data_IF_281734827676
#
_entry.id   IF_281734827676
#
_cell.length_a   1.000
_cell.length_b   1.000
_cell.length_c   1.000
_cell.angle_alpha   90.00
_cell.angle_beta   90.00
_cell.angle_gamma   90.00
#
_symmetry.space_group_name_H-M   'P 1'
#
loop_
_entity.id
_entity.type
_entity.pdbx_description
1 polymer ?
#
# COMPACT_ATOMS: atom_id res chain seq x y z
N UNK A 1 -25.25 13.10 2.10
CA UNK A 1 -24.20 12.38 1.61
C UNK A 1 -24.33 12.23 -0.03
N UNK A 2 -24.12 12.83 -0.99
CA UNK A 2 -23.93 12.65 -2.62
C UNK A 2 -23.39 11.27 -3.14
N UNK A 3 -23.50 10.23 -3.76
CA UNK A 3 -22.92 9.23 -3.92
C UNK A 3 -23.56 9.14 -5.54
N UNK A 4 -22.62 9.45 -6.20
CA UNK A 4 -22.25 9.23 -7.87
C UNK A 4 -21.50 8.10 -8.17
N UNK A 5 -21.96 7.33 -9.67
CA UNK A 5 -20.77 6.89 -9.93
C UNK A 5 -20.60 7.68 -11.73
N UNK A 6 -21.48 8.66 -11.63
CA UNK A 6 -21.20 9.28 -13.35
C UNK A 6 -19.56 9.83 -13.67
N UNK A 7 -19.51 9.64 -14.15
CA UNK A 7 -18.02 10.42 -14.74
C UNK A 7 -17.79 11.57 -14.62
N UNK A 8 -19.57 11.96 -15.66
CA UNK A 8 -19.56 13.74 -15.72
C UNK A 8 -19.35 14.54 -14.21
N UNK A 9 -19.72 13.61 -13.18
CA UNK A 9 -20.06 14.54 -11.80
C UNK A 9 -18.69 14.51 -11.46
N UNK A 10 -17.46 13.50 -11.32
CA UNK A 10 -17.43 12.73 -10.59
C UNK A 10 -15.48 13.42 -11.06
N UNK A 11 -15.42 13.60 -12.33
CA UNK A 11 -14.30 13.90 -12.59
C UNK A 11 -14.07 15.57 -12.81
N UNK A 12 -14.94 16.67 -12.71
CA UNK A 12 -14.90 17.95 -12.23
C UNK A 12 -14.72 17.92 -11.14
N UNK A 13 -14.97 17.28 -10.43
CA UNK A 13 -14.99 16.72 -8.68
C UNK A 13 -13.48 16.66 -8.25
N UNK A 14 -13.37 16.01 -8.99
CA UNK A 14 -11.50 15.11 -8.51
C UNK A 14 -11.00 16.07 -9.26
N UNK A 15 -11.25 16.75 -10.34
CA UNK A 15 -10.35 17.77 -11.09
C UNK A 15 -10.49 19.34 -11.08
N UNK A 16 -11.02 19.96 -12.05
CA UNK A 16 -11.00 21.31 -12.06
C UNK A 16 -12.04 22.01 -10.65
N UNK A 17 -12.81 21.07 -9.35
CA UNK A 17 -13.73 21.34 -8.80
C UNK A 17 -12.48 21.02 -7.13
N UNK A 18 -11.51 20.30 -7.66
CA UNK A 18 -10.76 19.72 -5.83
C UNK A 18 -10.94 21.13 -5.15
N UNK A 19 -10.28 21.94 -5.14
CA UNK A 19 -10.32 23.04 -4.40
C UNK A 19 -11.76 23.35 -3.62
N UNK A 20 -12.91 22.92 -4.28
CA UNK A 20 -13.75 23.03 -3.60
C UNK A 20 -14.34 22.08 -2.60
N UNK A 21 -13.04 21.08 -2.56
CA UNK A 21 -14.08 19.48 -2.41
C UNK A 21 -12.72 18.98 -1.11
N UNK A 22 -12.95 19.14 -0.06
CA UNK A 22 -12.09 18.73 1.05
C UNK A 22 -12.38 16.69 1.41
N UNK A 23 -11.39 16.88 2.48
CA UNK A 23 -11.36 15.74 2.88
C UNK A 23 -12.53 15.41 3.61
N UNK A 24 -13.35 14.34 4.11
CA UNK A 24 -14.43 13.67 4.41
C UNK A 24 -13.88 13.86 6.02
N UNK A 25 -14.23 14.80 7.17
CA UNK A 25 -14.22 15.03 8.45
C UNK A 25 -13.89 13.77 9.08
N UNK A 26 -14.92 13.09 8.47
CA UNK A 26 -14.75 11.40 9.46
C UNK A 26 -13.73 10.58 9.05
N UNK A 27 -12.94 10.40 8.34
CA UNK A 27 -11.72 10.09 7.21
C UNK A 27 -10.79 10.58 8.00
N UNK A 28 -10.58 12.39 8.25
CA UNK A 28 -10.01 12.85 9.12
C UNK A 28 -9.77 12.55 10.04
N UNK A 29 -10.95 12.49 11.13
CA UNK A 29 -10.58 11.70 12.62
C UNK A 29 -10.39 10.55 12.82
N UNK A 30 -10.36 9.76 11.61
CA UNK A 30 -10.35 8.18 12.16
C UNK A 30 -8.81 8.20 11.77
N UNK A 31 -8.25 9.11 11.26
CA UNK A 31 -6.93 9.45 10.21
C UNK A 31 -5.84 9.88 11.43
N UNK A 32 -6.33 10.49 12.52
CA UNK A 32 -5.84 11.97 13.29
C UNK A 32 -5.76 11.00 14.36
N UNK A 33 -6.68 9.71 15.02
CA UNK A 33 -6.41 9.16 15.84
C UNK A 33 -5.36 8.11 15.75
N UNK A 34 -4.82 7.86 14.55
CA UNK A 34 -3.92 6.49 14.34
C UNK A 34 -3.01 7.55 14.39
N UNK A 35 -2.54 8.05 13.69
CA UNK A 35 -1.62 9.21 12.80
C UNK A 35 -1.78 10.31 13.04
N UNK A 36 -1.82 11.78 13.67
CA UNK A 36 -1.75 12.48 13.69
C UNK A 36 -1.20 13.71 13.01
N UNK A 37 -0.51 13.77 12.31
CA UNK A 37 0.43 14.38 11.52
C UNK A 37 0.77 13.85 10.15
N UNK A 38 0.08 12.44 9.49
CA UNK A 38 -0.34 12.18 8.59
C UNK A 38 -0.91 12.72 7.45
N UNK A 39 -0.36 13.23 6.33
CA UNK A 39 -0.70 13.87 5.60
C UNK A 39 -2.28 13.75 4.42
N UNK A 40 -2.75 13.25 5.70
CA UNK A 40 -4.51 12.80 5.31
C UNK A 40 -5.19 13.77 6.87
N UNK A 41 -4.26 14.25 7.06
CA UNK A 41 -4.97 14.70 8.92
C UNK A 41 -4.54 16.81 8.82
N UNK A 42 -3.32 16.70 8.51
CA UNK A 42 -2.92 17.94 8.27
C UNK A 42 -3.22 19.11 7.45
N UNK A 43 -3.46 19.99 7.93
CA UNK A 43 -4.04 20.97 7.28
C UNK A 43 -3.77 21.87 5.92
N UNK A 44 -3.92 21.88 5.12
CA UNK A 44 -4.04 22.19 3.45
C UNK A 44 -2.45 23.07 3.23
N UNK A 45 -1.90 23.66 4.13
CA UNK A 45 -0.78 24.91 4.18
C UNK A 45 -0.08 23.95 4.80
N UNK A 46 0.34 22.91 5.53
CA UNK A 46 1.07 21.86 5.87
C UNK A 46 1.40 20.53 5.49
N UNK A 47 -0.10 20.03 4.49
CA UNK A 47 -0.03 19.58 3.68
C UNK A 47 1.06 19.55 2.44
N UNK A 48 1.67 20.44 2.15
CA UNK A 48 1.81 21.39 0.80
C UNK A 48 3.30 20.70 0.75
N UNK A 49 4.33 20.52 1.72
CA UNK A 49 5.33 20.14 1.99
C UNK A 49 5.86 18.22 2.18
N UNK A 50 4.68 18.12 2.85
CA UNK A 50 4.76 16.34 2.84
C UNK A 50 4.48 15.97 1.47
N UNK A 51 3.76 16.32 0.88
CA UNK A 51 3.15 15.74 -0.77
C UNK A 51 3.95 16.02 -1.49
N UNK A 52 4.94 17.05 -1.26
CA UNK A 52 6.16 17.41 -2.50
C UNK A 52 7.20 16.61 -1.84
N UNK A 53 7.84 16.13 -0.87
CA UNK A 53 8.75 15.31 -0.31
C UNK A 53 8.52 13.67 -0.86
N UNK A 54 6.55 13.44 -0.83
CA UNK A 54 6.34 12.21 -1.23
C UNK A 54 6.39 11.59 -2.61
N UNK A 55 5.99 12.90 -3.22
CA UNK A 55 5.92 13.05 -4.67
C UNK A 55 7.54 12.67 -5.25
N UNK A 56 8.32 13.50 -4.63
CA UNK A 56 9.56 13.13 -5.00
C UNK A 56 10.04 11.88 -5.09
N UNK A 57 9.62 11.20 -4.06
CA UNK A 57 10.49 9.98 -3.45
C UNK A 57 9.46 9.24 -4.32
N UNK A 58 8.04 9.48 -4.72
CA UNK A 58 7.62 8.59 -6.03
C UNK A 58 7.73 8.55 -7.65
N UNK A 59 8.00 9.66 -7.55
CA UNK A 59 9.04 10.11 -9.24
C UNK A 59 10.65 9.38 -9.46
N UNK A 60 10.89 9.05 -8.13
CA UNK A 60 12.38 8.94 -7.53
C UNK A 60 12.61 7.13 -7.98
N UNK A 61 11.26 6.79 -7.57
CA UNK A 61 11.30 5.03 -7.40
C UNK A 61 11.24 4.27 -9.08
N UNK A 62 12.89 3.24 -9.02
CA UNK A 62 12.62 2.77 -9.87
C UNK A 62 11.32 2.01 -10.09
N UNK A 63 10.41 1.84 -11.01
CA UNK A 63 9.27 1.30 -11.19
C UNK A 63 9.81 0.08 -12.21
N UNK A 64 11.14 0.01 -12.94
CA UNK A 64 11.95 -0.95 -13.74
C UNK A 64 12.16 -2.33 -13.20
N UNK A 65 11.97 -1.88 -11.71
CA UNK A 65 12.44 -3.65 -10.86
C UNK A 65 10.69 -4.06 -10.33
N UNK A 66 10.15 -3.40 -10.58
CA UNK A 66 9.07 -4.20 -9.86
C UNK A 66 8.47 -5.62 -10.70
N UNK A 67 8.30 -5.51 -12.14
CA UNK A 67 7.69 -6.56 -12.42
C UNK A 67 8.96 -7.84 -11.64
N UNK A 68 10.26 -7.55 -11.51
CA UNK A 68 11.21 -8.57 -10.90
C UNK A 68 10.81 -8.38 -8.86
N UNK A 69 10.67 -7.72 -8.43
CA UNK A 69 10.27 -7.91 -7.40
C UNK A 69 8.96 -8.38 -7.17
N UNK A 70 7.58 -8.62 -8.30
CA UNK A 70 6.31 -8.92 -8.23
C UNK A 70 6.50 -10.40 -8.71
N UNK A 71 7.39 -10.77 -9.37
CA UNK A 71 7.76 -12.13 -10.46
C UNK A 71 8.57 -12.85 -8.85
N UNK A 72 9.35 -12.48 -7.85
CA UNK A 72 10.09 -12.99 -7.12
C UNK A 72 9.16 -13.16 -5.80
N UNK A 73 8.41 -12.10 -5.39
CA UNK A 73 7.53 -12.73 -4.54
C UNK A 73 6.36 -13.68 -4.87
N UNK A 74 5.82 -13.65 -6.06
CA UNK A 74 5.03 -14.63 -6.85
C UNK A 74 5.62 -15.98 -6.61
N UNK A 75 7.03 -16.16 -6.56
CA UNK A 75 7.61 -17.63 -6.83
C UNK A 75 7.71 -18.05 -5.36
N UNK A 76 7.79 -17.03 -4.24
CA UNK A 76 8.37 -16.99 -2.45
C UNK A 76 6.97 -17.85 -2.11
N UNK A 77 5.32 -17.58 -2.95
CA UNK A 77 3.97 -17.83 -2.62
C UNK A 77 3.89 -19.33 -3.17
N UNK A 78 4.35 -19.37 -4.18
CA UNK A 78 4.54 -20.89 -5.27
C UNK A 78 5.45 -21.80 -4.23
N UNK A 79 6.61 -21.49 -3.81
CA UNK A 79 7.05 -22.33 -3.40
C UNK A 79 6.37 -23.04 -1.94
N UNK A 80 5.59 -22.05 -0.93
CA UNK A 80 5.41 -21.99 -0.32
C UNK A 80 3.64 -22.86 0.24
N UNK A 81 3.08 -22.62 -1.41
CA UNK A 81 2.34 -23.33 -1.83
C UNK A 81 2.06 -24.77 -2.29
N UNK A 82 3.23 -24.85 -2.94
CA UNK A 82 3.92 -25.66 -3.84
C UNK A 82 3.35 -27.36 -2.81
N UNK A 83 2.37 -28.25 -3.59
CA UNK A 83 2.25 -29.45 -3.32
C UNK A 83 2.59 -30.47 -4.42
N UNK A 84 2.75 -31.47 -4.21
CA UNK A 84 3.22 -32.98 -4.77
C UNK A 84 3.14 -32.86 -6.14
N UNK A 85 2.02 -32.20 -7.01
CA UNK A 85 1.59 -31.61 -8.10
C UNK A 85 2.14 -30.13 -8.69
N UNK A 86 3.35 -30.36 -9.50
CA UNK A 86 3.92 -28.76 -9.76
C UNK A 86 3.66 -28.07 -10.83
N UNK A 87 1.81 -27.81 -11.69
CA UNK A 87 1.67 -26.88 -12.22
C UNK A 87 0.28 -26.15 -11.85
N UNK A 88 -0.34 -26.50 -10.68
CA UNK A 88 -1.34 -26.30 -10.38
C UNK A 88 -1.25 -25.18 -8.61
N UNK A 89 -1.43 -24.12 -8.95
CA UNK A 89 -0.88 -23.57 -7.02
C UNK A 89 -2.58 -23.26 -6.92
N UNK A 90 -2.86 -23.57 -5.37
CA UNK A 90 -4.39 -23.45 -5.01
C UNK A 90 -4.29 -22.30 -4.30
N UNK A 91 -4.89 -21.08 -4.07
CA UNK A 91 -4.44 -19.78 -3.57
C UNK A 91 -6.15 -19.52 -3.32
N UNK A 92 -6.18 -19.26 -1.65
CA UNK A 92 -6.84 -18.57 -1.08
C UNK A 92 -6.95 -17.03 -1.06
N UNK A 93 -7.48 -16.31 -1.89
CA UNK A 93 -7.20 -15.08 -1.70
C UNK A 93 -6.79 -13.98 -0.60
N UNK A 94 -8.03 -14.32 0.17
CA UNK A 94 -7.89 -13.72 1.17
C UNK A 94 -6.69 -13.93 2.26
N UNK A 95 -6.17 -15.19 2.34
CA UNK A 95 -4.91 -15.24 2.96
C UNK A 95 -4.22 -15.21 2.18
N UNK A 96 -3.81 -15.07 0.54
CA UNK A 96 -2.78 -14.80 0.26
C UNK A 96 -2.48 -13.39 -0.37
N UNK A 97 -3.74 -12.66 -0.66
CA UNK A 97 -3.03 -11.08 -1.50
C UNK A 97 -2.69 -10.47 -0.02
N UNK A 98 -2.93 -10.11 1.05
CA UNK A 98 -2.45 -9.70 1.64
C UNK A 98 -1.17 -9.55 2.18
N UNK A 99 -0.66 -10.55 2.33
CA UNK A 99 0.94 -11.22 2.10
C UNK A 99 1.65 -10.61 0.96
N UNK A 100 1.39 -10.62 -0.10
CA UNK A 100 1.80 -10.65 -1.52
C UNK A 100 2.11 -8.97 -1.92
N UNK A 101 0.94 -8.20 -1.24
CA UNK A 101 0.74 -6.70 -1.74
C UNK A 101 1.73 -6.25 -0.63
N UNK A 102 1.66 -6.60 0.83
CA UNK A 102 2.89 -6.23 1.63
C UNK A 102 3.74 -6.33 1.05
N UNK A 103 4.63 -7.28 1.14
CA UNK A 103 6.19 -7.52 0.31
C UNK A 103 5.98 -6.79 -0.33
N UNK A 104 5.73 -6.80 -1.75
CA UNK A 104 5.51 -6.06 -2.85
C UNK A 104 5.78 -4.96 -2.52
N UNK A 105 4.46 -3.72 -1.63
CA UNK A 105 4.83 -3.03 -1.82
C UNK A 105 5.86 -2.56 -0.67
N UNK A 106 6.20 -3.04 0.59
CA UNK A 106 7.11 -2.47 1.52
C UNK A 106 8.82 -2.95 0.77
N UNK A 107 8.67 -3.82 -0.19
CA UNK A 107 9.95 -4.02 -1.21
C UNK A 107 10.28 -2.75 -2.59
N UNK A 108 8.71 -2.35 -2.61
CA UNK A 108 8.78 -1.37 -3.85
C UNK A 108 9.46 0.82 -3.02
N UNK A 109 8.59 0.30 -2.07
CA UNK A 109 8.74 1.99 -1.07
C UNK A 109 10.32 2.17 -0.65
N UNK A 110 10.80 0.67 0.32
CA UNK A 110 11.44 0.99 1.21
C UNK A 110 12.49 0.17 1.02
N UNK A 111 12.60 -0.70 -0.33
CA UNK A 111 13.51 -1.71 -0.13
C UNK A 111 14.11 -2.79 0.70
N UNK A 112 12.91 -3.03 1.45
CA UNK A 112 12.53 -3.70 2.61
C UNK A 112 11.72 -4.85 2.59
N UNK A 113 12.38 -6.27 2.64
CA UNK A 113 11.45 -7.38 2.53
C UNK A 113 11.11 -8.16 3.69
N UNK A 114 9.95 -7.71 3.54
CA UNK A 114 9.51 -7.92 5.19
C UNK A 114 8.95 -9.98 5.07
N UNK A 115 8.80 -10.72 3.91
CA UNK A 115 9.18 -12.07 3.74
C UNK A 115 7.95 -12.49 4.32
N UNK A 116 6.71 -11.70 4.32
CA UNK A 116 5.29 -12.33 5.01
C UNK A 116 4.69 -13.56 4.31
N UNK A 117 5.02 -13.54 3.28
CA UNK A 117 4.60 -14.79 2.45
C UNK A 117 5.36 -16.18 3.03
N UNK A 118 6.28 -16.12 3.41
CA UNK A 118 7.55 -17.52 3.70
C UNK A 118 6.87 -17.41 5.17
N UNK A 119 6.18 -16.59 6.04
CA UNK A 119 5.71 -16.60 7.21
C UNK A 119 6.81 -16.45 7.88
N UNK A 120 7.54 -14.95 7.50
CA UNK A 120 8.55 -14.64 8.45
C UNK A 120 8.10 -14.56 10.10
N UNK A 121 8.81 -14.85 10.90
CA UNK A 121 8.24 -14.48 12.56
C UNK A 121 7.98 -12.99 12.73
N UNK A 122 9.02 -12.16 11.41
CA UNK A 122 8.99 -10.69 11.85
C UNK A 122 8.05 -10.17 11.30
N UNK A 123 7.63 -10.11 10.23
CA UNK A 123 6.34 -9.89 9.34
C UNK A 123 5.35 -9.91 9.70
N UNK A 124 4.89 -11.47 9.91
CA UNK A 124 3.76 -11.82 10.56
C UNK A 124 2.73 -10.95 11.27
N UNK A 125 3.40 -10.90 12.56
CA UNK A 125 2.47 -9.78 13.56
C UNK A 125 2.74 -8.42 13.26
N UNK A 126 3.50 -8.02 11.63
CA UNK A 126 3.15 -6.75 11.24
C UNK A 126 1.84 -6.56 10.35
N UNK A 127 2.12 -7.55 9.47
CA UNK A 127 0.99 -8.26 8.56
C UNK A 127 -0.20 -7.75 9.43
N UNK A 128 -0.26 -8.74 10.69
CA UNK A 128 -2.03 -8.76 11.07
C UNK A 128 -2.14 -7.64 11.94
N UNK A 129 -1.06 -6.70 12.84
CA UNK A 129 -1.30 -5.16 13.17
C UNK A 129 -1.43 -3.93 12.34
N UNK A 130 -0.99 -4.61 10.82
CA UNK A 130 -1.74 -3.77 9.65
C UNK A 130 -2.91 -3.84 9.28
N UNK A 131 -3.36 -4.79 9.47
CA UNK A 131 -4.75 -5.69 9.37
C UNK A 131 -5.60 -4.90 9.97
N UNK A 132 -5.32 -5.14 11.33
CA UNK A 132 -6.70 -5.08 13.08
C UNK A 132 -6.27 -2.96 12.68
N UNK A 133 -5.46 -2.57 12.27
CA UNK A 133 -5.82 -1.66 12.66
C UNK A 133 -6.72 -0.59 11.07
N UNK A 134 -6.12 -1.31 9.91
CA UNK A 134 -7.05 -0.96 8.70
C UNK A 134 -8.84 -1.44 9.07
N UNK A 135 -9.22 -2.33 9.68
CA UNK A 135 -10.38 -2.91 10.21
C UNK A 135 -11.18 -1.58 10.96
N UNK A 136 -10.30 -1.71 11.72
CA UNK A 136 -10.76 -0.84 13.11
C UNK A 136 -11.22 0.81 12.51
N UNK A 137 -9.88 1.26 11.14
CA UNK A 137 -10.42 2.49 10.93
C UNK A 137 -11.47 2.08 9.84
N UNK A 138 -12.02 1.23 9.33
CA UNK A 138 -13.35 1.11 8.67
C UNK A 138 -13.94 0.80 9.35
N UNK A 139 -14.50 0.47 10.46
CA UNK A 139 -15.26 0.16 11.79
C UNK A 139 -15.76 1.40 11.83
N UNK A 140 -14.62 2.53 12.08
CA UNK A 140 -14.76 3.92 13.10
C UNK A 140 -15.19 5.05 11.50
N UNK A 141 -15.08 4.86 10.42
CA UNK A 141 -15.79 5.60 9.86
C UNK A 141 -17.50 5.75 9.25
N UNK A 142 -17.50 4.62 10.11
CA UNK A 142 -19.22 4.38 10.11
C UNK A 142 -19.47 4.66 11.85
N UNK A 143 -18.39 4.97 12.21
CA UNK A 143 -19.19 5.26 13.76
C UNK A 143 -18.86 7.28 13.92
N UNK A 144 -19.90 8.13 13.97
CA UNK A 144 -19.60 9.33 14.15
C UNK A 144 -18.86 9.60 15.61
N UNK A 145 -19.02 8.95 16.59
CA UNK A 145 -18.39 9.80 17.95
C UNK A 145 -17.02 9.13 17.96
N UNK A 146 -16.38 10.11 18.13
CA UNK A 146 -14.91 9.82 18.58
C UNK A 146 -14.52 9.59 19.58
N UNK A 147 -15.27 10.10 20.96
CA UNK A 147 -15.62 9.77 22.06
C UNK A 147 -14.74 8.27 22.38
N UNK A 148 -16.02 7.68 21.76
CA UNK A 148 -15.98 5.88 21.68
C UNK A 148 -14.94 5.35 21.53
N UNK A 149 -13.87 6.06 20.67
CA UNK A 149 -12.87 5.80 20.18
C UNK A 149 -11.65 5.50 21.40
N UNK A 150 -11.91 6.18 22.14
CA UNK A 150 -10.66 6.34 23.64
C UNK A 150 -11.58 5.46 25.06
N UNK A 151 -12.46 4.71 24.76
CA UNK A 151 -13.07 3.87 25.81
C UNK A 151 -12.15 3.00 25.59
N UNK A 152 -12.25 2.51 26.96
CA UNK A 152 -10.82 0.69 27.68
C UNK A 152 -11.86 -0.21 26.99
N UNK A 153 -12.57 0.03 25.49
CA UNK A 153 -13.06 -1.28 24.92
C UNK A 153 -11.91 -2.20 24.67
N UNK A 154 -12.29 -3.56 24.21
CA UNK A 154 -11.44 -4.86 23.66
C UNK A 154 -10.88 -4.63 22.32
N UNK A 155 -11.73 -3.70 21.83
CA UNK A 155 -11.50 -3.43 20.16
C UNK A 155 -10.37 -1.95 20.18
N UNK A 156 -10.69 -1.22 21.22
CA UNK A 156 -9.95 -0.30 21.21
C UNK A 156 -8.37 -0.40 21.61
N UNK A 157 -8.38 -1.67 22.65
CA UNK A 157 -7.08 -2.03 23.18
C UNK A 157 -6.21 -2.63 21.95
N UNK A 158 -7.44 -3.78 21.25
CA UNK A 158 -6.25 -4.47 20.46
C UNK A 158 -5.52 -3.19 19.32
N UNK A 159 -6.74 -2.33 18.62
CA UNK A 159 -6.00 -1.41 18.00
C UNK A 159 -4.76 -0.89 18.17
N UNK A 160 -5.38 0.45 19.89
CA UNK A 160 -4.01 0.73 20.45
C UNK A 160 -2.56 -0.09 20.33
N UNK A 161 -2.60 -1.51 20.36
CA UNK A 161 -1.53 -2.17 20.89
C UNK A 161 -1.23 -2.51 19.41
N UNK A 162 -1.91 -2.62 18.37
CA UNK A 162 -1.58 -2.79 16.89
C UNK A 162 -0.53 -1.92 16.37
N UNK A 163 -1.38 -0.28 16.43
CA UNK A 163 -0.60 0.48 16.48
C UNK A 163 0.56 0.83 16.89
N UNK A 164 0.70 0.72 18.11
CA UNK A 164 2.12 0.25 18.73
C UNK A 164 2.93 -0.43 18.32
N UNK A 165 2.65 -1.52 17.64
CA UNK A 165 4.08 -2.51 16.83
C UNK A 165 3.67 -1.97 16.10
N UNK A 166 3.47 -1.39 14.96
CA UNK A 166 3.40 -0.55 13.61
C UNK A 166 4.44 0.13 13.97
N UNK A 167 4.12 1.10 14.62
CA UNK A 167 5.17 2.64 15.01
C UNK A 167 6.38 2.33 15.27
N UNK A 168 6.76 1.44 16.61
CA UNK A 168 7.72 1.02 16.52
C UNK A 168 8.51 0.19 15.72
N UNK A 169 8.20 -0.52 14.74
CA UNK A 169 8.79 -1.13 13.54
C UNK A 169 8.80 0.18 12.92
N UNK A 170 8.33 0.82 12.59
CA UNK A 170 8.50 2.26 11.47
C UNK A 170 9.73 3.44 11.79
N UNK A 171 9.75 3.63 13.19
CA UNK A 171 10.48 4.05 14.11
C UNK A 171 11.87 3.01 14.06
N UNK A 172 11.66 2.05 14.03
CA UNK A 172 13.51 1.07 13.64
C UNK A 172 13.79 0.78 12.47
N UNK A 173 12.64 0.97 11.43
CA UNK A 173 13.24 1.40 10.33
C UNK A 173 13.89 2.78 9.52
N UNK A 174 13.06 3.59 10.07
CA UNK A 174 13.80 5.06 9.48
C UNK A 174 14.64 5.26 10.44
N UNK A 175 15.30 4.95 11.83
CA UNK A 175 16.53 5.30 12.55
C UNK A 175 17.65 3.93 11.92
N UNK A 176 17.25 2.80 11.38
CA UNK A 176 18.23 2.19 10.68
C UNK A 176 18.93 2.54 9.32
N UNK A 177 17.55 3.19 8.77
CA UNK A 177 18.21 4.01 7.52
C UNK A 177 18.56 5.15 7.73
N UNK A 178 18.46 5.95 8.31
CA UNK A 178 19.07 7.38 8.43
C UNK A 178 20.73 6.91 9.12
N UNK A 179 20.77 5.58 9.67
CA UNK A 179 22.57 5.46 10.13
C UNK A 179 23.13 4.59 8.98
N UNK A 180 22.52 4.03 8.10
CA UNK A 180 23.00 3.58 6.62
C UNK A 180 23.00 4.68 5.76
N UNK A 181 22.30 5.90 5.28
CA UNK A 181 22.55 6.43 4.94
C UNK A 181 23.59 7.32 4.82
N UNK A 182 23.80 8.25 6.38
CA UNK A 182 25.05 8.21 6.66
C UNK A 182 26.46 7.99 6.83
N UNK A 183 26.63 6.26 6.04
CA UNK A 183 27.01 5.69 5.91
C UNK A 183 27.80 5.38 4.91
N UNK A 184 26.78 6.08 3.73
CA UNK A 184 27.42 5.69 2.27
C UNK A 184 27.75 7.51 1.93
N UNK A 185 29.07 7.67 1.00
CA UNK A 185 29.39 8.15 0.26
C UNK A 185 28.57 8.56 -0.83
N UNK A 186 27.43 7.66 -1.60
CA UNK A 186 26.73 8.10 -2.20
C UNK A 186 25.41 6.99 -2.57
N UNK A 187 24.41 7.55 -2.99
CA UNK A 187 23.12 6.72 -3.04
C UNK A 187 22.47 6.73 -4.29
N UNK A 188 22.55 5.09 -4.69
CA UNK A 188 22.31 4.77 -6.14
C UNK A 188 21.07 4.46 -6.26
N UNK A 189 20.38 4.44 -5.19
CA UNK A 189 19.19 4.03 -5.73
C UNK A 189 17.92 4.79 -4.43
N UNK A 190 17.61 5.67 -4.55
CA UNK A 190 17.24 6.48 -3.55
C UNK A 190 15.26 5.77 -3.06
N UNK A 191 15.10 5.89 -2.13
CA UNK A 191 13.35 4.81 -1.91
C UNK A 191 12.75 6.32 -1.45
N UNK A 192 11.26 5.76 -1.28
CA UNK A 192 10.90 6.98 -0.61
C UNK A 192 10.69 7.26 0.52
N UNK A 193 11.78 6.23 1.71
CA UNK A 193 12.19 6.67 3.20
C UNK A 193 13.15 7.56 2.88
N UNK A 194 14.13 7.24 2.31
CA UNK A 194 15.54 7.80 1.65
C UNK A 194 15.14 9.37 1.67
N UNK A 195 13.73 9.99 1.03
CA UNK A 195 13.27 11.12 0.57
C UNK A 195 12.55 11.93 1.83
N UNK A 196 11.87 10.92 2.35
CA UNK A 196 11.04 11.01 3.66
C UNK A 196 12.51 12.18 4.99
N UNK A 197 13.43 10.93 5.22
CA UNK A 197 14.30 10.98 6.34
C UNK A 197 15.30 12.12 5.77
N UNK A 198 15.64 12.54 4.40
CA UNK A 198 16.07 13.47 4.00
C UNK A 198 15.22 14.94 4.28
N UNK A 199 14.21 14.98 3.92
CA UNK A 199 13.50 15.98 4.16
C UNK A 199 13.60 16.26 5.68
N UNK A 200 13.46 15.03 6.91
CA UNK A 200 13.67 15.39 7.54
C UNK A 200 14.98 16.11 8.60
N UNK A 201 16.26 15.87 7.69
CA UNK A 201 17.46 16.07 8.28
C UNK A 201 17.40 17.66 7.51
N UNK A 202 16.48 17.56 6.69
CA UNK A 202 16.36 19.91 6.35
C UNK A 202 15.68 20.21 6.92
N UNK A 203 14.77 20.27 7.93
CA UNK A 203 14.23 20.49 8.62
C UNK A 203 12.50 21.18 7.85
N UNK A 204 12.77 20.16 6.92
CA UNK A 204 11.25 20.26 5.78
C UNK A 204 9.71 19.42 6.83
N UNK A 205 10.67 18.36 7.62
CA UNK A 205 9.33 17.48 8.18
C UNK A 205 10.21 17.22 9.35
N UNK A 206 9.10 17.47 10.37
CA UNK A 206 9.30 16.48 11.77
C UNK A 206 9.11 14.87 11.29
N UNK A 207 10.40 14.85 13.35
CA UNK A 207 10.19 13.49 12.84
C UNK A 207 8.63 12.34 12.71
N UNK A 208 7.42 13.27 13.83
CA UNK A 208 6.30 12.81 13.77
C UNK A 208 5.19 12.36 12.19
N UNK A 209 5.90 13.35 11.45
CA UNK A 209 5.12 13.60 9.81
C UNK A 209 6.17 12.24 9.39
N UNK A 210 7.29 12.32 9.43
CA UNK A 210 7.91 10.96 8.84
C UNK A 210 7.23 9.81 9.14
N UNK A 211 7.36 9.23 10.78
CA UNK A 211 7.19 8.26 11.11
C UNK A 211 5.19 8.01 11.36
N UNK A 212 4.53 9.14 10.90
CA UNK A 212 2.91 8.78 10.53
C UNK A 212 2.69 8.79 9.11
N UNK A 213 2.99 9.07 8.47
CA UNK A 213 3.43 9.62 7.12
C UNK A 213 3.87 7.76 6.86
N UNK A 214 4.88 7.31 6.59
CA UNK A 214 5.34 6.05 6.66
C UNK A 214 4.63 4.73 7.35
N UNK A 215 4.12 4.78 8.50
CA UNK A 215 2.88 4.49 9.10
C UNK A 215 1.77 4.28 8.37
N UNK A 216 1.59 5.58 7.99
CA UNK A 216 -0.19 5.64 7.05
C UNK A 216 0.10 4.24 5.57
N UNK A 217 1.68 4.35 5.52
CA UNK A 217 1.58 3.23 3.97
C UNK A 217 1.42 2.01 4.46
N UNK A 218 2.02 1.92 5.80
CA UNK A 218 1.79 0.09 6.49
C UNK A 218 0.40 -0.46 6.46
N UNK A 219 -0.32 0.97 6.83
CA UNK A 219 -1.92 0.07 6.90
C UNK A 219 -2.67 0.61 5.30
N UNK A 220 -2.00 1.34 4.47
CA UNK A 220 -3.09 1.68 3.44
C UNK A 220 -2.49 0.93 1.75
N UNK A 221 -1.58 -0.09 2.34
CA UNK A 221 -1.51 -1.03 1.10
C UNK A 221 -2.43 -2.05 1.11
N UNK A 222 -3.19 -2.33 2.04
CA UNK A 222 -4.36 -3.48 1.70
C UNK A 222 -5.16 -2.63 0.78
N UNK A 223 -5.38 -1.51 0.20
CA UNK A 223 -5.72 -1.31 -0.63
C UNK A 223 -5.30 -1.65 -2.32
N UNK A 224 -4.41 -1.84 -2.58
CA UNK A 224 -2.88 -1.56 -3.61
C UNK A 224 -3.87 -2.87 -4.42
N UNK A 225 -5.14 -2.15 -5.17
CA UNK A 225 -5.41 -3.08 -6.29
C UNK A 225 -4.52 -3.19 -7.49
N UNK A 226 -3.61 -2.70 -7.40
CA UNK A 226 -2.65 -2.52 -8.87
C UNK A 226 -1.78 -3.63 -8.89
N UNK A 227 -1.32 -4.06 -7.19
CA UNK A 227 -0.83 -5.11 -7.33
C UNK A 227 -1.50 -6.90 -7.76
N UNK A 228 -3.11 -6.92 -6.95
CA UNK A 228 -3.87 -7.73 -7.52
C UNK A 228 -4.15 -7.73 -9.37
N UNK A 229 -4.06 -6.81 -9.85
CA UNK A 229 -4.15 -6.40 -11.27
C UNK A 229 -3.06 -7.38 -11.84
N UNK A 230 -1.97 -6.91 -11.55
CA UNK A 230 -0.88 -7.42 -12.44
C UNK A 230 -0.67 -9.13 -11.69
N UNK A 231 -1.09 -9.27 -10.63
CA UNK A 231 -1.09 -10.73 -10.59
C UNK A 231 -2.20 -11.15 -10.96
N UNK A 232 -3.06 -11.21 -11.07
CA UNK A 232 -4.21 -11.29 -12.33
C UNK A 232 -3.94 -11.37 -13.53
N UNK A 233 -3.36 -10.49 -14.00
CA UNK A 233 -2.75 -10.14 -15.69
C UNK A 233 -1.98 -11.04 -16.07
N UNK A 234 -0.87 -12.05 -15.16
CA UNK A 234 0.45 -12.82 -15.37
C UNK A 234 -0.24 -13.94 -14.98
N UNK A 235 -1.24 -14.77 -14.70
CA UNK A 235 -2.04 -16.05 -14.46
C UNK A 235 -3.29 -16.13 -15.52
N UNK A 236 -3.17 -17.39 -15.93
CA UNK A 236 -4.73 -18.50 -16.06
C UNK A 236 -5.25 -18.89 -14.91
N UNK A 237 -6.51 -17.65 -14.93
CA UNK A 237 -6.88 -18.14 -13.49
C UNK A 237 -8.45 -18.80 -13.74
N UNK A 238 -8.63 -20.06 -13.52
CA UNK A 238 -9.92 -20.88 -13.64
C UNK A 238 -10.03 -21.11 -12.00
N UNK A 239 -11.52 -22.22 -11.95
CA UNK A 239 -12.00 -22.35 -10.98
C UNK A 239 -12.65 -23.50 -10.81
N UNK A 240 -12.38 -24.28 -9.90
CA UNK A 240 -13.26 -25.79 -9.77
C UNK A 240 -14.39 -25.86 -9.98
N UNK A 241 -14.68 -26.45 -11.08
CA UNK A 241 -16.40 -26.56 -11.54
C UNK A 241 -17.15 -27.11 -10.14
N UNK A 242 -16.89 -27.19 -9.38
CA UNK A 242 -17.78 -27.85 -8.25
C UNK A 242 -17.71 -26.39 -7.13
N UNK A 243 -17.61 -25.48 -7.02
CA UNK A 243 -17.18 -24.42 -5.74
C UNK A 243 -18.34 -23.89 -5.71
N UNK A 244 -18.09 -22.85 -4.05
CA UNK A 244 -19.41 -21.59 -4.25
C UNK A 244 -18.86 -20.32 -5.29
N UNK A 245 -19.93 -19.61 -6.05
CA UNK A 245 -19.72 -18.94 -7.17
C UNK A 245 -18.75 -17.62 -6.05
N UNK A 246 -17.50 -17.13 -6.38
CA UNK A 246 -17.09 -15.85 -6.28
C UNK A 246 -17.76 -14.94 -6.47
N UNK A 247 -17.99 -14.05 -5.33
CA UNK A 247 -19.07 -12.95 -5.81
C UNK A 247 -17.69 -11.91 -5.80
N UNK A 248 -17.26 -11.37 -6.82
CA UNK A 248 -16.26 -10.92 -6.85
C UNK A 248 -16.87 -9.02 -6.91
N UNK A 249 -17.32 -8.51 -6.10
CA UNK A 249 -18.12 -7.44 -6.08
C UNK A 249 -17.35 -6.33 -6.13
N UNK A 250 -16.50 -5.97 -7.17
CA UNK A 250 -15.67 -5.02 -7.15
C UNK A 250 -16.27 -3.30 -6.67
N UNK A 251 -17.49 -3.63 -6.50
CA UNK A 251 -18.00 -1.91 -6.43
C UNK A 251 -16.84 -1.30 -5.28
N UNK A 252 -16.85 -0.52 -5.42
CA UNK A 252 -15.52 0.63 -4.66
C UNK A 252 -16.66 1.25 -3.65
N UNK A 253 -17.06 0.23 -2.42
CA UNK A 253 -17.54 0.68 -1.26
C UNK A 253 -16.49 0.21 0.03
N UNK A 254 -16.92 0.91 0.93
CA UNK A 254 -15.94 0.59 2.31
C UNK A 254 -15.87 -0.92 2.73
N UNK A 255 -16.54 -2.23 1.98
CA UNK A 255 -16.37 -3.73 1.93
C UNK A 255 -16.08 -4.56 0.86
N UNK A 256 -15.16 -4.79 0.92
CA UNK A 256 -14.94 -6.58 -0.29
C UNK A 256 -16.22 -7.29 0.20
N UNK A 257 -17.32 -7.86 -0.21
CA UNK A 257 -17.95 -8.69 -0.07
C UNK A 257 -17.03 -9.53 0.20
N UNK A 258 -17.21 -10.43 1.33
CA UNK A 258 -16.07 -12.19 1.08
C UNK A 258 -16.26 -12.87 0.17
N UNK A 259 -15.14 -13.08 -1.28
CA UNK A 259 -15.07 -13.58 -1.74
C UNK A 259 -14.91 -15.51 -1.16
N UNK A 260 -15.52 -15.89 -0.87
CA UNK A 260 -15.57 -17.24 -0.40
C UNK A 260 -14.92 -18.14 -1.52
N UNK A 261 -14.12 -18.97 -1.75
CA UNK A 261 -13.75 -19.78 -2.72
C UNK A 261 -12.60 -19.57 -3.26
N UNK A 262 -11.88 -21.11 -3.70
CA UNK A 262 -10.48 -21.28 -4.10
C UNK A 262 -10.12 -21.14 -5.82
N UNK A 263 -9.19 -20.67 -6.16
CA UNK A 263 -8.49 -20.13 -6.94
C UNK A 263 -7.65 -20.85 -7.68
N UNK A 264 -7.59 -21.60 -9.00
CA UNK A 264 -6.78 -22.62 -9.86
C UNK A 264 -5.47 -21.23 -10.33
N UNK A 265 -4.35 -21.17 -10.13
CA UNK A 265 -3.54 -20.23 -10.78
C UNK A 265 -2.29 -20.90 -11.58
N UNK A 266 -2.39 -20.94 -13.08
CA UNK A 266 -2.07 -21.22 -14.18
C UNK A 266 -1.23 -20.48 -14.85
N UNK A 267 0.24 -20.64 -14.27
CA UNK A 267 1.40 -19.72 -15.01
C UNK A 267 1.09 -19.65 -16.51
N UNK A 268 0.90 -18.43 -17.30
CA UNK A 268 1.05 -17.98 -18.75
C UNK A 268 2.48 -18.99 -19.59
N UNK A 269 2.14 -19.88 -20.98
CA UNK A 269 3.47 -20.68 -20.78
C UNK A 269 4.23 -19.68 -21.26
N UNK A 270 3.83 -18.19 -22.04
CA UNK A 270 4.62 -17.27 -22.64
C UNK A 270 5.45 -16.44 -21.51
N UNK A 271 4.82 -17.04 -20.50
CA UNK A 271 5.90 -16.41 -19.10
C UNK A 271 6.89 -17.37 -18.51
N UNK A 272 7.22 -18.69 -19.33
CA UNK A 272 8.10 -19.71 -18.65
C UNK A 272 8.85 -19.95 -19.82
N UNK A 273 9.24 -19.32 -20.96
CA UNK A 273 10.11 -18.95 -22.25
C UNK A 273 11.58 -18.22 -22.04
N UNK A 274 10.77 -16.94 -21.25
CA UNK A 274 11.24 -15.69 -21.40
C UNK A 274 12.44 -15.75 -19.74
N UNK A 275 13.89 -15.93 -19.60
CA UNK A 275 14.69 -15.21 -18.64
C UNK A 275 14.53 -13.96 -18.43
N UNK A 276 13.92 -13.40 -19.63
CA UNK A 276 14.15 -11.63 -19.58
C UNK A 276 12.47 -11.24 -19.76
N UNK A 277 11.85 -10.66 -18.74
CA UNK A 277 10.65 -10.40 -18.79
C UNK A 277 9.97 -9.17 -19.61
N UNK A 278 10.07 -9.65 -20.85
CA UNK A 278 9.49 -8.30 -21.73
C UNK A 278 8.51 -7.59 -21.43
N UNK A 279 8.69 -6.40 -20.04
CA UNK A 279 7.47 -5.68 -19.41
C UNK A 279 7.26 -5.00 -20.99
N UNK A 280 5.67 -5.10 -21.62
CA UNK A 280 4.97 -4.09 -22.34
C UNK A 280 5.29 -2.93 -22.09
N UNK A 281 6.48 -2.02 -22.16
CA UNK A 281 5.99 -0.50 -21.38
C UNK A 281 4.88 0.06 -21.98
N UNK A 282 3.69 0.58 -20.99
CA UNK A 282 2.92 1.56 -21.29
C UNK A 282 3.60 2.73 -21.22
N UNK A 283 4.07 3.22 -22.32
CA UNK A 283 4.65 4.83 -22.27
C UNK A 283 3.20 5.69 -21.96
N UNK A 284 3.09 6.05 -21.05
CA UNK A 284 2.31 7.34 -20.87
C UNK A 284 2.57 8.00 -21.29
N UNK A 285 2.55 8.91 -22.48
CA UNK A 285 3.59 10.38 -23.02
C UNK A 285 2.76 11.69 -22.17
N UNK A 286 3.42 11.53 -21.18
CA UNK A 286 2.87 12.73 -20.17
C UNK A 286 3.73 13.92 -21.05
N UNK A 287 3.07 14.54 -21.61
CA UNK A 287 3.44 15.92 -22.74
C UNK A 287 3.64 16.92 -21.50
N UNK A 288 4.53 16.96 -20.84
CA UNK A 288 4.97 18.35 -19.78
C UNK A 288 5.30 19.17 -20.96
N UNK A 289 5.17 19.93 -20.69
CA UNK A 289 5.44 21.60 -21.25
C UNK A 289 6.36 22.44 -20.12
N UNK A 290 7.48 22.21 -19.73
CA UNK A 290 8.14 23.42 -18.89
C UNK A 290 7.96 24.45 -19.99
N UNK A 291 7.14 25.62 -20.24
CA UNK A 291 7.86 26.85 -20.18
C UNK A 291 8.94 26.88 -19.63
N UNK A 292 9.89 27.32 -20.08
CA UNK A 292 11.05 28.34 -18.75
C UNK A 292 10.92 29.73 -19.46
N UNK A 293 10.39 30.32 -18.48
CA UNK A 293 10.49 31.63 -17.97
C UNK A 293 11.33 32.06 -17.68
N UNK A 294 12.91 32.45 -18.32
CA UNK A 294 13.98 32.64 -17.68
C UNK A 294 14.31 34.31 -18.07
N UNK A 295 14.60 35.82 -17.88
CA UNK A 295 14.74 36.75 -18.65
C UNK A 295 13.11 37.61 -19.18
#
# INVERSE_FOLDING_TARGET
MIITKNPTVFRPALGALRHNIDVAPSICGVARYFMPRSFVVVDHGDWTHIRQSLRRGTVMQSLDTLPHIVASTINKLGAQLATSNNFVITVVPKEALPKLTFDVFHRVLYQWDPDSVSNSPEATPLLGAALDVSEVMAERLLVPFSFLWSLPLARNRTADAACGILRRKVENLVGARRAYLRSLDNLSRPTLLDFMTAAHDNVELTEDEVLDNIMGFFIAWADLKVVCAYVIASYDLSRPADGPSIKYDSTPSLGLEEGNGTMHWRRLESLKAAPHVIVHNFVYKHKAKYTSQNS
#
